data_IF_313911617457
#
_entry.id   IF_313911617457
#
_cell.length_a   1.000
_cell.length_b   1.000
_cell.length_c   1.000
_cell.angle_alpha   90.00
_cell.angle_beta   90.00
_cell.angle_gamma   90.00
#
_symmetry.space_group_name_H-M   'P 1'
#
loop_
_entity.id
_entity.type
_entity.pdbx_description
1 polymer ?
#
# COMPACT_ATOMS: atom_id res chain seq x y z
N UNK A 1 -11.91 -14.43 9.57
CA UNK A 1 -11.78 -12.72 9.50
C UNK A 1 -13.37 -12.39 9.50
N UNK A 2 -13.90 -12.19 11.05
CA UNK A 2 -15.57 -11.68 10.40
C UNK A 2 -15.69 -10.31 9.56
N UNK A 3 -16.73 -10.77 8.94
CA UNK A 3 -16.91 -9.70 7.86
C UNK A 3 -18.80 -8.45 8.26
N UNK A 4 -18.72 -7.80 8.08
CA UNK A 4 -19.75 -7.06 8.10
C UNK A 4 -21.03 -7.97 8.83
N UNK A 5 -21.02 -8.57 7.78
CA UNK A 5 -22.92 -9.48 8.17
C UNK A 5 -22.95 -10.03 9.36
N UNK A 6 -21.77 -10.30 10.03
CA UNK A 6 -21.93 -10.86 11.09
C UNK A 6 -21.79 -9.82 12.07
N UNK A 7 -21.99 -8.89 12.06
CA UNK A 7 -22.70 -7.79 13.25
C UNK A 7 -24.55 -7.91 13.25
N UNK A 8 -25.03 -8.50 11.95
CA UNK A 8 -26.14 -8.32 12.27
C UNK A 8 -27.19 -7.55 11.72
N UNK A 9 -28.50 -6.98 12.11
CA UNK A 9 -28.68 -6.07 11.66
C UNK A 9 -28.22 -4.68 12.41
N UNK A 10 -28.54 -3.78 11.37
CA UNK A 10 -27.60 -2.59 11.61
C UNK A 10 -28.43 -1.53 11.40
N UNK A 11 -29.73 -1.45 10.97
CA UNK A 11 -30.92 -0.26 11.31
C UNK A 11 -30.41 0.42 12.50
N UNK A 12 -30.52 1.64 12.50
CA UNK A 12 -30.93 2.74 13.21
C UNK A 12 -29.00 2.23 14.39
N UNK A 13 -28.08 1.77 13.89
CA UNK A 13 -27.08 1.33 14.56
C UNK A 13 -25.99 2.36 14.56
N UNK A 14 -25.24 2.95 15.67
CA UNK A 14 -24.23 3.50 15.41
C UNK A 14 -22.58 2.73 14.92
N UNK A 15 -22.37 3.06 13.59
CA UNK A 15 -21.03 1.92 13.24
C UNK A 15 -20.24 3.22 13.48
N UNK A 16 -19.29 2.48 13.35
CA UNK A 16 -18.06 3.14 13.38
C UNK A 16 -16.93 2.91 12.73
N UNK A 17 -16.39 3.15 11.67
CA UNK A 17 -15.75 2.87 10.38
C UNK A 17 -14.38 3.58 10.24
N UNK A 18 -13.42 2.41 10.77
CA UNK A 18 -11.86 3.21 10.21
C UNK A 18 -11.69 3.29 8.79
N UNK A 19 -11.58 4.49 8.32
CA UNK A 19 -11.30 4.27 7.04
C UNK A 19 -9.84 5.33 6.66
N UNK A 20 -9.15 4.96 5.62
CA UNK A 20 -7.93 5.33 4.52
C UNK A 20 -8.39 6.79 4.26
N UNK A 21 -8.52 7.93 4.90
CA UNK A 21 -8.75 9.07 3.88
C UNK A 21 -7.59 10.00 3.61
N UNK A 22 -5.94 9.24 3.43
CA UNK A 22 -4.80 10.24 3.55
C UNK A 22 -4.67 10.33 2.10
N UNK A 23 -5.67 11.22 1.52
CA UNK A 23 -5.45 11.95 0.08
C UNK A 23 -4.59 13.00 0.11
N UNK A 24 -3.80 12.72 -1.08
CA UNK A 24 -3.36 13.94 -1.69
C UNK A 24 -3.75 14.76 -1.75
N UNK A 25 -3.07 15.66 -1.56
CA UNK A 25 -3.88 17.70 -1.28
C UNK A 25 -2.59 18.81 -1.74
N UNK A 26 -3.59 19.35 -3.19
CA UNK A 26 -2.50 20.43 -3.56
C UNK A 26 -2.23 21.80 -2.41
N UNK A 27 -1.76 22.85 -2.65
CA UNK A 27 -0.99 24.21 -2.10
C UNK A 27 -2.28 25.03 -1.78
N UNK A 28 -3.75 24.43 -2.60
CA UNK A 28 -4.92 25.05 -1.86
C UNK A 28 -5.45 24.37 -1.06
N UNK A 29 -5.34 23.16 -0.76
CA UNK A 29 -6.39 22.00 -0.01
C UNK A 29 -7.22 20.90 -0.85
N UNK A 30 -7.00 21.41 -2.30
CA UNK A 30 -7.61 20.41 -3.00
C UNK A 30 -7.15 19.29 -3.16
N UNK A 31 -8.01 18.02 -2.95
CA UNK A 31 -7.98 16.50 -3.49
C UNK A 31 -7.10 15.97 -5.08
N UNK A 32 -6.28 16.17 -5.27
CA UNK A 32 -5.68 15.71 -6.31
C UNK A 32 -6.09 14.37 -7.08
N UNK A 33 -6.06 13.30 -5.98
CA UNK A 33 -6.29 12.34 -6.15
C UNK A 33 -7.19 11.34 -5.05
N UNK A 34 -8.56 10.77 -5.01
CA UNK A 34 -9.48 10.73 -4.69
C UNK A 34 -9.84 9.36 -4.36
N UNK A 35 -8.57 8.19 -5.61
CA UNK A 35 -8.84 7.09 -5.27
C UNK A 35 -9.05 6.27 -3.63
N UNK A 36 -8.83 6.78 -2.72
CA UNK A 36 -8.64 6.32 -1.32
C UNK A 36 -9.95 6.60 -0.72
N UNK A 37 -10.87 8.01 -1.49
CA UNK A 37 -12.50 7.28 -1.17
C UNK A 37 -13.11 6.40 -1.73
N UNK A 38 -13.13 6.71 -3.19
CA UNK A 38 -13.35 5.81 -4.19
C UNK A 38 -13.56 4.16 -4.03
N UNK A 39 -12.29 3.77 -3.32
CA UNK A 39 -12.00 2.78 -2.27
C UNK A 39 -13.02 2.40 -1.13
N UNK A 40 -13.09 2.91 -0.64
CA UNK A 40 -14.31 2.96 0.35
C UNK A 40 -15.67 2.88 0.37
N UNK A 41 -15.99 3.37 -0.48
CA UNK A 41 -17.33 3.36 -0.96
C UNK A 41 -18.28 2.11 -1.10
N UNK A 42 -17.58 0.82 -1.50
CA UNK A 42 -18.16 -0.41 -1.29
C UNK A 42 -18.39 -0.71 -0.37
N UNK A 43 -17.61 -0.13 1.19
CA UNK A 43 -18.41 -0.82 2.80
C UNK A 43 -19.27 0.98 3.12
N UNK A 44 -19.42 1.89 2.82
CA UNK A 44 -19.34 3.12 3.13
C UNK A 44 -21.07 3.08 2.43
N UNK A 45 -21.26 2.45 1.50
CA UNK A 45 -22.67 2.32 0.68
C UNK A 45 -23.43 1.23 1.25
N UNK A 46 -22.85 -0.11 1.75
CA UNK A 46 -23.33 -1.31 2.00
C UNK A 46 -24.26 -0.82 3.57
N UNK A 47 -23.05 0.05 4.46
CA UNK A 47 -23.75 0.58 5.57
C UNK A 47 -25.07 1.16 5.63
N UNK A 48 -24.86 2.21 4.42
CA UNK A 48 -25.56 3.49 3.96
C UNK A 48 -27.33 2.90 3.84
N UNK A 49 -26.90 1.49 2.68
CA UNK A 49 -27.96 1.05 2.73
C UNK A 49 -29.07 0.44 3.94
N UNK A 50 -27.90 -0.69 4.64
CA UNK A 50 -28.48 -0.76 6.13
C UNK A 50 -29.22 -0.33 6.75
N UNK A 51 -29.46 1.08 6.30
CA UNK A 51 -30.07 2.44 7.25
C UNK A 51 -29.13 2.51 8.38
N UNK A 52 -27.88 2.49 8.57
CA UNK A 52 -26.60 2.49 9.72
C UNK A 52 -26.68 4.20 9.72
N UNK A 53 -26.19 5.05 11.12
CA UNK A 53 -25.77 6.08 10.92
C UNK A 53 -24.31 5.41 11.35
N UNK A 54 -23.40 6.25 9.82
CA UNK A 54 -22.27 5.72 9.55
C UNK A 54 -21.30 6.61 10.08
N UNK A 55 -20.15 6.30 11.57
CA UNK A 55 -19.44 7.55 12.41
C UNK A 55 -18.27 7.05 11.53
N UNK A 56 -17.41 7.76 10.93
CA UNK A 56 -16.03 7.48 10.07
C UNK A 56 -14.70 8.54 11.40
N UNK A 57 -13.77 7.13 10.80
CA UNK A 57 -12.54 7.66 12.18
C UNK A 57 -11.73 7.97 11.17
N UNK A 58 -10.76 8.62 10.49
CA UNK A 58 -9.85 8.61 9.50
C UNK A 58 -8.54 9.56 10.02
N UNK A 59 -7.35 9.74 9.24
CA UNK A 59 -6.62 10.49 9.43
C UNK A 59 -6.15 11.06 8.18
N UNK A 60 -5.31 12.13 7.99
CA UNK A 60 -4.83 13.05 6.86
C UNK A 60 -3.49 13.60 7.20
N UNK A 61 -2.39 12.90 6.77
CA UNK A 61 -0.60 13.55 7.08
C UNK A 61 -0.34 13.15 8.36
N UNK A 62 0.77 13.73 8.75
CA UNK A 62 1.11 13.46 10.28
C UNK A 62 1.47 14.93 11.00
N UNK A 63 0.49 15.44 11.27
CA UNK A 63 -0.11 16.30 12.26
C UNK A 63 0.11 16.56 13.89
N UNK A 64 1.59 15.54 13.65
CA UNK A 64 2.07 15.40 15.58
C UNK A 64 1.24 15.49 16.50
N UNK A 65 -0.32 14.78 16.88
CA UNK A 65 -1.20 15.03 18.23
C UNK A 65 -1.47 16.19 18.22
N UNK A 66 -1.58 17.54 17.23
CA UNK A 66 -1.76 18.77 17.33
C UNK A 66 -3.20 18.98 16.30
N UNK A 67 -4.32 20.05 16.75
CA UNK A 67 -5.11 20.28 15.95
C UNK A 67 -4.64 21.05 14.37
N UNK A 68 -4.57 21.40 13.17
CA UNK A 68 -4.14 22.36 12.49
C UNK A 68 -4.53 22.11 11.35
N UNK A 69 -5.11 23.50 10.97
CA UNK A 69 -6.14 23.15 9.86
C UNK A 69 -5.67 22.66 8.31
N UNK A 70 -4.53 22.48 8.14
CA UNK A 70 -3.44 21.67 6.73
C UNK A 70 -3.97 20.12 7.19
N UNK A 71 -4.07 20.07 8.24
CA UNK A 71 -5.03 18.63 8.00
C UNK A 71 -5.62 18.46 8.42
N UNK A 72 -7.02 19.27 8.03
CA UNK A 72 -7.95 18.64 8.39
C UNK A 72 -9.07 17.76 7.47
N UNK A 73 -9.73 17.36 8.10
CA UNK A 73 -10.61 16.61 7.02
C UNK A 73 -12.02 17.13 6.23
N UNK A 74 -11.82 18.58 5.96
CA UNK A 74 -12.65 19.38 5.73
C UNK A 74 -13.10 18.75 4.31
N UNK A 75 -11.98 18.58 3.33
CA UNK A 75 -11.84 18.62 1.82
C UNK A 75 -12.35 17.20 1.54
N UNK A 76 -12.32 16.49 2.53
CA UNK A 76 -12.81 14.64 2.24
C UNK A 76 -13.85 14.88 2.93
N UNK A 77 -14.50 15.60 4.08
CA UNK A 77 -15.95 15.69 3.95
C UNK A 77 -16.65 15.99 2.31
N UNK A 78 -16.34 17.36 2.14
CA UNK A 78 -16.86 17.75 1.20
C UNK A 78 -17.17 16.56 0.06
N UNK A 79 -16.11 15.95 -0.16
CA UNK A 79 -15.91 14.96 -1.47
C UNK A 79 -16.90 13.84 -0.88
N UNK A 80 -16.98 13.03 0.06
CA UNK A 80 -17.83 11.90 0.39
C UNK A 80 -19.24 12.83 0.57
N UNK A 81 -19.86 13.74 0.62
CA UNK A 81 -20.83 14.24 0.31
C UNK A 81 -21.25 14.76 -0.75
N UNK A 82 -20.16 14.88 -1.96
CA UNK A 82 -20.38 14.43 -3.53
C UNK A 82 -20.60 13.47 -3.97
N UNK A 83 -19.89 12.16 -3.32
CA UNK A 83 -19.87 10.89 -4.27
C UNK A 83 -20.70 9.93 -3.49
N UNK A 84 -21.22 10.24 -2.52
CA UNK A 84 -22.43 10.02 -1.82
C UNK A 84 -23.91 10.14 -1.94
N UNK A 85 -23.50 11.37 -2.28
CA UNK A 85 -25.09 11.74 -2.45
C UNK A 85 -25.74 11.92 -0.69
N UNK A 86 -25.11 11.90 -0.04
CA UNK A 86 -25.43 11.60 1.55
C UNK A 86 -25.21 12.64 2.12
N UNK A 87 -26.39 13.05 3.38
CA UNK A 87 -25.66 14.45 4.34
C UNK A 87 -24.12 13.90 4.92
N UNK A 88 -23.16 14.52 4.86
CA UNK A 88 -21.92 14.55 5.96
C UNK A 88 -21.69 15.53 6.57
N UNK A 89 -21.32 15.27 8.39
CA UNK A 89 -21.37 16.44 9.03
C UNK A 89 -19.90 15.95 9.63
N UNK A 90 -19.16 17.19 9.56
CA UNK A 90 -17.69 17.05 9.58
C UNK A 90 -17.54 17.67 11.38
N UNK A 91 -17.44 16.92 12.29
CA UNK A 91 -17.16 17.31 13.56
C UNK A 91 -16.14 17.95 14.02
N UNK A 92 -15.66 18.95 14.64
CA UNK A 92 -14.95 19.92 14.99
C UNK A 92 -13.81 19.06 15.68
N UNK A 93 -13.87 18.30 16.23
CA UNK A 93 -13.03 17.80 17.21
C UNK A 93 -12.95 15.73 16.95
N UNK A 94 -12.21 15.07 17.58
CA UNK A 94 -12.39 13.75 17.30
C UNK A 94 -13.37 13.24 18.62
N UNK A 95 -13.12 13.51 19.48
CA UNK A 95 -14.23 12.60 20.64
C UNK A 95 -14.84 13.37 21.32
N UNK A 96 -14.35 14.83 21.32
CA UNK A 96 -15.10 16.07 22.28
C UNK A 96 -16.74 16.12 21.93
N UNK A 97 -17.12 17.43 22.86
CA UNK A 97 -18.64 17.65 22.22
C UNK A 97 -19.29 17.60 21.24
N UNK A 98 -18.23 18.17 19.81
CA UNK A 98 -18.53 18.72 18.65
C UNK A 98 -18.77 17.02 18.53
N UNK A 99 -17.83 16.21 18.27
CA UNK A 99 -18.22 14.34 17.52
C UNK A 99 -19.54 14.11 18.68
N UNK A 100 -19.36 14.69 20.31
CA UNK A 100 -20.58 13.80 20.64
C UNK A 100 -22.05 14.57 19.89
N UNK A 101 -22.15 15.83 19.91
CA UNK A 101 -23.11 16.63 19.38
C UNK A 101 -23.81 15.99 18.03
N UNK A 102 -22.77 15.53 17.37
CA UNK A 102 -22.52 15.45 15.59
C UNK A 102 -23.51 14.38 15.62
N UNK A 103 -22.70 12.81 16.37
CA UNK A 103 -22.89 11.44 16.45
C UNK A 103 -24.89 11.39 17.11
N UNK A 104 -24.93 12.29 18.07
CA UNK A 104 -26.70 12.12 18.53
C UNK A 104 -27.49 12.81 17.47
N UNK A 105 -27.25 14.15 16.73
CA UNK A 105 -28.17 14.50 15.78
C UNK A 105 -27.89 13.51 14.19
N UNK A 106 -27.30 12.90 14.24
CA UNK A 106 -27.14 12.00 12.91
C UNK A 106 -28.72 10.94 12.83
N UNK A 107 -28.53 11.39 11.67
CA UNK A 107 -29.89 10.29 11.39
C UNK A 107 -29.57 9.10 10.78
N UNK A 108 -30.12 7.93 10.17
CA UNK A 108 -30.30 6.65 9.56
C UNK A 108 -29.99 7.04 8.48
N UNK A 109 -28.82 6.30 7.69
CA UNK A 109 -28.46 7.05 6.46
C UNK A 109 -27.50 7.81 6.20
N UNK A 110 -27.01 8.73 7.54
CA UNK A 110 -26.34 9.89 7.18
C UNK A 110 -24.97 9.62 7.46
N UNK A 111 -23.22 10.35 7.24
CA UNK A 111 -22.47 10.46 7.97
C UNK A 111 -21.60 11.34 8.88
N UNK A 112 -21.46 10.98 9.74
CA UNK A 112 -20.69 11.79 10.40
C UNK A 112 -18.97 11.55 10.45
N UNK A 113 -18.46 12.52 9.71
CA UNK A 113 -16.81 12.50 9.53
C UNK A 113 -16.44 13.22 11.02
N UNK A 114 -15.40 12.43 11.86
CA UNK A 114 -14.79 12.79 12.88
C UNK A 114 -14.03 14.19 12.38
N UNK A 115 -13.09 14.78 13.00
CA UNK A 115 -11.92 15.30 13.08
C UNK A 115 -10.60 14.51 13.11
N UNK A 116 -9.46 14.57 12.00
CA UNK A 116 -8.27 14.19 12.11
C UNK A 116 -7.87 13.50 13.27
N UNK A 117 -7.80 12.06 13.22
CA UNK A 117 -7.65 11.04 14.12
C UNK A 117 -6.52 11.41 14.79
N UNK A 118 -5.39 11.26 14.50
CA UNK A 118 -3.96 11.89 14.59
C UNK A 118 -3.81 13.66 15.08
N UNK A 119 -4.87 14.27 15.11
CA UNK A 119 -4.84 15.72 16.13
C UNK A 119 -4.71 15.09 18.10
N UNK A 120 -5.56 13.78 17.89
CA UNK A 120 -4.67 13.38 19.37
C UNK A 120 -3.68 12.45 19.71
N UNK A 121 -2.79 12.78 20.57
CA UNK A 121 -1.53 12.08 20.75
C UNK A 121 -1.65 10.72 20.99
N UNK A 122 -2.58 10.40 21.25
CA UNK A 122 -2.76 9.25 22.24
C UNK A 122 -3.35 8.08 20.89
N UNK A 123 -3.51 8.10 19.88
CA UNK A 123 -3.89 7.51 18.92
C UNK A 123 -2.61 6.68 18.04
N UNK A 124 -1.48 7.43 18.29
CA UNK A 124 -0.28 6.75 18.21
C UNK A 124 1.06 6.15 19.13
N UNK A 125 0.19 6.67 20.18
CA UNK A 125 1.21 6.66 21.17
C UNK A 125 1.64 5.02 21.39
N UNK A 126 2.98 4.50 21.81
CA UNK A 126 3.73 3.77 22.25
C UNK A 126 3.18 3.03 23.26
N UNK A 127 2.32 3.72 24.21
CA UNK A 127 1.86 3.55 25.78
C UNK A 127 0.54 2.71 25.38
N UNK A 128 0.22 1.67 25.94
CA UNK A 128 -0.88 0.78 25.49
C UNK A 128 -2.27 1.26 26.12
N UNK A 129 -1.99 2.05 27.57
CA UNK A 129 -2.69 2.48 28.43
C UNK A 129 -3.61 3.96 28.18
N UNK A 130 -2.41 4.54 27.11
CA UNK A 130 -2.49 5.84 26.54
C UNK A 130 -3.91 5.40 25.43
N UNK A 131 -3.40 4.84 24.49
CA UNK A 131 -4.48 4.00 23.27
C UNK A 131 -5.25 3.56 24.32
N UNK A 132 -5.33 2.89 24.83
CA UNK A 132 -6.37 2.21 25.23
C UNK A 132 -7.83 3.34 25.74
N UNK A 133 -7.77 4.40 26.67
CA UNK A 133 -8.19 5.17 27.13
C UNK A 133 -8.69 6.09 25.85
N UNK A 134 -8.16 6.50 24.69
CA UNK A 134 -8.49 7.07 23.46
C UNK A 134 -9.19 6.29 22.84
N UNK A 135 -9.13 4.90 22.98
CA UNK A 135 -10.02 4.01 22.09
C UNK A 135 -11.60 3.64 22.86
N UNK A 136 -11.37 3.71 24.16
CA UNK A 136 -12.79 3.93 24.65
C UNK A 136 -13.48 4.56 24.33
N UNK A 137 -13.10 6.48 24.29
CA UNK A 137 -13.75 7.35 23.92
C UNK A 137 -14.18 7.75 22.54
N UNK A 138 -13.75 7.05 21.78
CA UNK A 138 -13.78 6.40 20.31
C UNK A 138 -15.53 5.15 20.24
N UNK A 139 -14.67 4.07 21.09
CA UNK A 139 -15.75 3.43 21.15
C UNK A 139 -17.20 3.30 21.82
N UNK A 140 -17.12 4.93 22.71
CA UNK A 140 -18.49 5.22 23.19
C UNK A 140 -19.38 6.09 22.18
N UNK A 141 -19.02 6.79 21.25
CA UNK A 141 -19.52 7.18 20.10
C UNK A 141 -20.10 5.97 19.45
N UNK A 142 -19.98 5.03 19.26
CA UNK A 142 -20.56 4.20 18.15
C UNK A 142 -21.18 2.63 19.10
N UNK A 143 -21.73 1.59 18.24
CA UNK A 143 -22.53 0.55 18.97
C UNK A 143 -21.61 -0.69 18.01
N UNK A 144 -20.94 -1.04 17.08
CA UNK A 144 -20.13 -1.95 16.23
C UNK A 144 -18.65 -0.99 15.84
N UNK A 145 -17.92 -1.69 15.74
CA UNK A 145 -16.70 -1.20 14.39
C UNK A 145 -16.42 -1.77 13.38
N UNK A 146 -16.11 -1.47 12.07
CA UNK A 146 -15.80 -1.74 10.97
C UNK A 146 -14.09 -1.42 10.57
N UNK A 147 -13.53 -1.89 10.69
CA UNK A 147 -12.20 -1.90 10.32
C UNK A 147 -11.90 -1.45 8.45
N UNK A 148 -11.86 -0.81 7.98
CA UNK A 148 -11.99 -0.42 6.64
C UNK A 148 -10.60 0.21 6.06
N UNK A 149 -9.48 0.52 6.71
CA UNK A 149 -8.27 1.19 6.38
C UNK A 149 -7.42 0.34 6.23
N UNK A 150 -7.02 -0.54 5.21
CA UNK A 150 -6.12 -1.50 4.76
C UNK A 150 -4.89 -0.82 5.49
N UNK A 151 -4.18 0.87 4.81
CA UNK A 151 -3.24 1.04 4.76
C UNK A 151 -2.33 1.04 6.36
N UNK A 152 -3.55 1.15 7.47
CA UNK A 152 -2.94 0.99 8.69
C UNK A 152 -2.81 -0.04 9.59
N UNK A 153 -3.46 -1.60 9.04
CA UNK A 153 -3.72 -2.43 10.05
C UNK A 153 -2.32 -2.72 10.19
N UNK A 154 -1.15 -2.42 9.88
CA UNK A 154 0.17 -2.70 10.50
C UNK A 154 0.22 -2.19 11.60
N UNK A 155 0.00 -0.95 12.36
CA UNK A 155 0.21 -0.64 13.24
C UNK A 155 -1.06 -0.75 14.47
N UNK A 156 -0.35 -1.25 15.60
CA UNK A 156 -1.33 -0.73 16.69
C UNK A 156 -1.46 0.44 17.32
N UNK A 157 -3.07 1.36 16.46
CA UNK A 157 -3.16 2.60 16.91
C UNK A 157 -4.13 2.15 17.39
N UNK A 158 -4.54 3.20 18.47
CA UNK A 158 -6.17 3.60 19.19
C UNK A 158 -6.97 3.33 17.89
N UNK A 159 -7.63 3.88 16.74
CA UNK A 159 -8.77 3.79 16.29
C UNK A 159 -8.88 2.56 14.92
N UNK A 160 -7.62 1.80 15.23
CA UNK A 160 -7.34 0.61 14.23
C UNK A 160 -7.20 -0.53 15.02
N UNK A 161 -6.46 -0.98 16.71
CA UNK A 161 -6.11 -2.39 16.99
C UNK A 161 -6.77 -2.26 18.19
N UNK A 162 -7.04 -0.72 18.98
CA UNK A 162 -7.43 -0.74 20.62
C UNK A 162 -8.94 -0.72 20.61
N UNK A 163 -9.84 -0.04 19.63
CA UNK A 163 -11.41 0.00 19.55
C UNK A 163 -11.78 -1.20 19.44
N UNK A 164 -11.09 -2.05 18.42
CA UNK A 164 -11.49 -3.33 17.79
C UNK A 164 -12.33 -4.10 18.97
N UNK A 165 -11.22 -4.13 20.08
CA UNK A 165 -11.81 -5.18 21.08
C UNK A 165 -12.30 -4.47 22.53
N UNK A 166 -12.98 -2.95 21.93
CA UNK A 166 -14.41 -2.39 22.99
C UNK A 166 -15.50 -3.00 22.67
N UNK A 167 -15.67 -2.98 20.98
CA UNK A 167 -17.12 -3.00 20.42
C UNK A 167 -17.06 -4.29 19.73
N UNK A 168 -18.22 -5.18 19.39
CA UNK A 168 -18.36 -5.65 18.16
C UNK A 168 -17.51 -5.66 17.32
N UNK A 169 -16.80 -6.02 16.58
CA UNK A 169 -15.92 -5.53 15.24
C UNK A 169 -16.15 -6.96 13.85
N UNK A 170 -15.80 -5.98 12.89
CA UNK A 170 -15.57 -7.02 11.03
C UNK A 170 -14.97 -6.07 10.63
N UNK A 171 -14.39 -6.85 9.85
CA UNK A 171 -13.69 -6.12 8.79
C UNK A 171 -14.44 -5.80 7.33
N UNK A 172 -14.07 -4.21 7.15
CA UNK A 172 -14.84 -3.60 6.02
C UNK A 172 -14.48 -4.92 4.78
N UNK A 173 -15.25 -4.01 3.64
CA UNK A 173 -14.96 -4.88 1.99
C UNK A 173 -13.75 -4.85 1.26
N UNK A 174 -13.19 -3.41 1.76
CA UNK A 174 -12.20 -3.36 1.00
C UNK A 174 -10.59 -4.47 2.08
N UNK A 175 -10.95 -4.13 3.34
CA UNK A 175 -9.66 -5.10 4.33
C UNK A 175 -10.03 -6.59 4.14
N UNK A 176 -11.20 -7.17 3.20
CA UNK A 176 -11.62 -8.57 3.06
C UNK A 176 -11.21 -8.50 1.62
N UNK A 177 -10.76 -7.62 0.71
CA UNK A 177 -11.01 -7.79 -0.97
C UNK A 177 -9.22 -7.78 -0.88
N UNK A 178 -8.54 -6.41 0.25
CA UNK A 178 -7.08 -7.12 -0.07
C UNK A 178 -6.85 -8.23 1.01
N UNK A 179 -7.18 -8.91 2.02
CA UNK A 179 -6.64 -9.80 2.86
C UNK A 179 -7.05 -10.94 2.11
N UNK A 180 -7.97 -11.15 0.89
CA UNK A 180 -8.03 -12.28 0.08
C UNK A 180 -6.98 -12.31 -0.96
N UNK A 181 -6.92 -11.27 -1.67
CA UNK A 181 -6.09 -11.05 -3.18
C UNK A 181 -4.72 -11.13 -2.62
N UNK A 182 -4.32 -10.48 -1.43
CA UNK A 182 -2.57 -10.85 -1.08
C UNK A 182 -2.61 -12.03 -0.58
N UNK A 183 -3.62 -12.81 0.30
CA UNK A 183 -3.01 -13.88 0.77
C UNK A 183 -3.33 -15.17 -0.27
N UNK A 184 -3.87 -14.83 -1.14
CA UNK A 184 -4.06 -15.90 -2.34
C UNK A 184 -2.42 -15.87 -3.09
N UNK A 185 -2.01 -14.62 -3.11
CA UNK A 185 -0.56 -14.43 -3.48
C UNK A 185 0.34 -15.15 -2.88
N UNK A 186 0.66 -15.12 -1.54
CA UNK A 186 1.51 -15.50 -0.52
C UNK A 186 1.24 -16.40 0.15
N UNK A 187 0.00 -17.36 0.66
CA UNK A 187 0.14 -18.34 1.18
C UNK A 187 -0.20 -19.56 0.64
N UNK A 188 -1.05 -19.65 -0.81
CA UNK A 188 -0.72 -20.44 -1.40
C UNK A 188 -1.12 -19.79 -3.06
N UNK A 189 -0.25 -20.00 -3.74
CA UNK A 189 -0.10 -19.22 -4.75
C UNK A 189 -0.06 -20.20 -5.84
N UNK A 190 -0.90 -20.08 -7.16
CA UNK A 190 -0.45 -21.06 -8.28
C UNK A 190 0.85 -20.69 -9.25
N UNK A 191 1.63 -22.38 -9.29
CA UNK A 191 2.72 -22.07 -9.96
C UNK A 191 2.95 -21.98 -11.14
N UNK A 192 3.57 -21.29 -12.49
CA UNK A 192 5.01 -21.01 -11.06
C UNK A 192 4.56 -19.35 -10.52
N UNK A 193 4.94 -19.20 -9.35
CA UNK A 193 5.17 -17.69 -8.46
C UNK A 193 6.01 -16.92 -9.29
N UNK A 194 5.92 -15.71 -9.59
CA UNK A 194 6.82 -15.17 -9.97
C UNK A 194 6.45 -13.44 -8.47
N UNK A 195 7.26 -13.02 -8.68
CA UNK A 195 7.47 -11.55 -7.80
C UNK A 195 8.78 -10.49 -8.71
N UNK A 196 7.79 -9.41 -8.96
CA UNK A 196 8.73 -8.51 -9.60
C UNK A 196 9.47 -7.49 -8.34
N UNK A 197 10.25 -7.49 -7.82
CA UNK A 197 10.58 -6.21 -6.90
C UNK A 197 11.51 -4.87 -7.34
N UNK A 198 11.20 -4.18 -7.01
CA UNK A 198 11.84 -2.24 -7.79
C UNK A 198 11.64 -1.43 -6.75
N UNK A 199 12.61 -0.28 -6.68
CA UNK A 199 12.75 0.74 -6.24
C UNK A 199 14.19 1.32 -5.42
N UNK A 200 14.47 1.90 -4.98
CA UNK A 200 15.70 2.66 -4.83
C UNK A 200 16.53 1.82 -3.74
N UNK A 201 15.91 1.00 -2.98
CA UNK A 201 17.11 0.43 -1.82
C UNK A 201 16.71 -0.76 -1.29
N UNK A 202 17.66 -1.44 -1.73
CA UNK A 202 17.22 -3.30 -1.06
C UNK A 202 17.13 -3.31 0.14
N UNK A 203 16.94 -1.90 1.35
CA UNK A 203 16.95 -2.13 2.46
C UNK A 203 15.41 -2.22 3.20
N UNK A 204 14.85 -1.83 2.20
CA UNK A 204 13.57 -1.26 2.48
C UNK A 204 13.02 -2.57 2.06
N UNK A 205 13.53 -3.51 1.43
CA UNK A 205 12.59 -4.62 0.83
C UNK A 205 13.66 -6.34 1.75
N UNK A 206 14.26 -6.23 2.88
CA UNK A 206 15.41 -7.15 3.35
C UNK A 206 14.26 -8.24 3.08
N UNK A 207 12.85 -8.29 4.44
CA UNK A 207 12.07 -8.76 4.95
C UNK A 207 11.26 -9.51 3.76
N UNK A 208 11.23 -8.59 2.52
CA UNK A 208 9.85 -9.78 1.62
C UNK A 208 11.10 -10.34 0.73
N UNK A 209 12.32 -10.06 0.76
CA UNK A 209 13.08 -11.16 0.06
C UNK A 209 13.56 -12.24 0.85
N UNK A 210 13.64 -12.18 2.17
CA UNK A 210 13.61 -13.31 2.62
C UNK A 210 12.76 -14.26 3.30
N UNK A 211 11.73 -13.46 3.15
CA UNK A 211 10.37 -14.87 3.03
C UNK A 211 10.29 -15.12 1.59
N UNK A 212 10.18 -14.51 0.91
CA UNK A 212 9.82 -14.96 -0.59
C UNK A 212 10.95 -15.76 -1.29
N UNK A 213 11.93 -15.89 -0.64
CA UNK A 213 13.10 -17.02 -1.37
C UNK A 213 13.20 -17.89 -0.49
N UNK A 214 11.94 -18.51 0.10
CA UNK A 214 11.53 -19.30 0.56
C UNK A 214 10.06 -20.41 -0.13
N UNK A 215 9.23 -19.72 -0.63
CA UNK A 215 7.81 -19.20 -1.76
C UNK A 215 7.97 -19.14 -3.19
N UNK A 216 8.73 -17.94 -3.12
CA UNK A 216 8.65 -17.89 -4.80
C UNK A 216 9.50 -18.94 -5.68
N UNK A 217 8.93 -19.13 -7.21
CA UNK A 217 9.83 -19.71 -7.69
C UNK A 217 10.77 -18.80 -8.79
N UNK A 218 10.28 -17.55 -8.43
CA UNK A 218 11.43 -16.71 -10.19
C UNK A 218 10.68 -15.31 -8.93
N UNK A 219 12.29 -14.72 -8.88
CA UNK A 219 11.97 -13.40 -8.04
C UNK A 219 12.92 -12.44 -9.21
N UNK A 220 12.34 -11.38 -9.93
CA UNK A 220 12.81 -10.55 -10.41
C UNK A 220 12.95 -8.99 -9.95
N UNK A 221 14.20 -8.60 -9.95
CA UNK A 221 14.86 -7.21 -9.36
C UNK A 221 15.34 -6.68 -10.18
N UNK A 222 14.68 -5.19 -10.08
CA UNK A 222 14.91 -4.20 -10.98
C UNK A 222 15.28 -2.75 -9.96
N UNK A 223 15.26 -1.82 -10.38
CA UNK A 223 15.30 -0.25 -10.08
C UNK A 223 16.72 -0.11 -9.32
N UNK A 224 16.76 0.77 -8.24
CA UNK A 224 18.25 1.01 -8.17
C UNK A 224 18.19 0.21 -6.94
N UNK A 225 17.83 -0.77 -6.18
CA UNK A 225 18.11 -1.45 -5.56
C UNK A 225 19.08 -3.34 -6.15
N UNK A 226 18.76 -2.68 -7.81
CA UNK A 226 19.33 -3.51 -8.22
C UNK A 226 20.81 -4.20 -8.27
N UNK A 227 21.17 -2.48 -7.97
CA UNK A 227 22.67 -2.30 -8.21
C UNK A 227 23.61 -3.05 -6.83
N UNK A 228 23.41 -3.12 -5.96
CA UNK A 228 23.67 -3.71 -4.97
C UNK A 228 24.04 -5.54 -5.10
N UNK A 229 22.88 -6.23 -6.16
CA UNK A 229 22.97 -7.39 -6.52
C UNK A 229 23.89 -7.42 -7.04
N UNK A 230 23.88 -6.51 -8.10
CA UNK A 230 25.28 -6.50 -9.30
C UNK A 230 26.59 -6.46 -8.57
N UNK A 231 27.07 -5.50 -7.45
CA UNK A 231 27.88 -5.25 -6.97
C UNK A 231 28.47 -6.61 -5.99
N UNK A 232 27.35 -7.14 -5.70
CA UNK A 232 27.58 -8.82 -4.57
C UNK A 232 28.01 -10.13 -5.31
N UNK A 233 27.47 -9.53 -6.92
CA UNK A 233 28.46 -10.77 -8.30
C UNK A 233 29.97 -9.80 -8.53
N UNK A 234 30.31 -9.37 -8.20
CA UNK A 234 31.46 -8.52 -8.07
C UNK A 234 31.84 -7.41 -8.78
N UNK A 235 30.06 -7.21 -10.03
CA UNK A 235 30.78 -6.11 -10.87
C UNK A 235 30.74 -4.48 -10.23
N UNK A 236 31.46 -3.61 -10.76
CA UNK A 236 31.44 -2.54 -10.87
C UNK A 236 29.93 -1.69 -11.31
N UNK A 237 29.44 -0.66 -10.26
CA UNK A 237 28.31 -0.02 -10.48
C UNK A 237 28.38 1.46 -10.93
N UNK A 238 29.11 1.89 -11.05
CA UNK A 238 29.55 3.31 -11.32
C UNK A 238 28.79 4.75 -10.73
N UNK A 239 27.98 5.44 -10.78
CA UNK A 239 27.87 6.16 -9.71
C UNK A 239 26.48 6.09 -9.08
N UNK A 240 26.09 4.67 -9.63
CA UNK A 240 24.55 4.26 -9.35
C UNK A 240 24.35 4.22 -7.84
N UNK A 241 23.42 4.18 -7.37
CA UNK A 241 23.03 3.76 -5.91
C UNK A 241 23.43 2.60 -5.75
N UNK A 242 24.01 2.38 -4.48
CA UNK A 242 24.29 1.41 -3.84
C UNK A 242 24.83 1.02 -2.64
N UNK A 243 24.25 0.39 -1.76
CA UNK A 243 24.11 -0.02 -0.33
C UNK A 243 25.32 -0.88 0.01
N UNK A 244 26.50 -0.17 0.18
CA UNK A 244 27.56 -0.87 0.58
C UNK A 244 27.86 -2.18 1.62
N UNK A 245 27.34 -1.58 3.08
CA UNK A 245 26.39 -2.54 3.91
C UNK A 245 25.81 -3.48 4.12
N UNK A 246 24.97 -3.20 2.58
CA UNK A 246 23.85 -4.56 2.20
C UNK A 246 24.54 -5.71 1.47
N UNK A 247 26.32 -5.19 1.05
CA UNK A 247 26.46 -6.53 0.17
C UNK A 247 26.37 -7.85 0.28
N UNK A 248 27.28 -8.09 1.83
CA UNK A 248 27.36 -9.27 2.00
C UNK A 248 25.90 -9.70 2.08
N UNK A 249 24.35 -9.40 3.10
CA UNK A 249 23.23 -9.40 2.95
C UNK A 249 22.77 -10.04 1.61
N UNK A 250 23.14 -9.73 0.44
CA UNK A 250 22.74 -9.51 -0.56
C UNK A 250 22.99 -10.99 -1.48
N UNK A 251 24.76 -11.26 -0.85
CA UNK A 251 25.22 -12.41 -1.31
C UNK A 251 24.57 -13.46 -0.81
N UNK A 252 24.36 -13.45 0.47
CA UNK A 252 23.38 -14.55 1.36
C UNK A 252 21.95 -15.23 0.49
N UNK A 253 21.39 -13.84 0.25
CA UNK A 253 19.86 -13.88 -0.82
C UNK A 253 20.65 -14.99 -1.95
N UNK A 254 21.50 -14.42 -2.75
CA UNK A 254 22.10 -14.73 -4.16
C UNK A 254 21.95 -16.89 -3.82
N UNK A 255 22.59 -17.01 -2.76
CA UNK A 255 23.12 -18.12 -1.96
C UNK A 255 22.26 -18.99 -1.63
N UNK A 256 20.75 -18.19 -1.00
CA UNK A 256 19.90 -18.94 -0.59
C UNK A 256 18.57 -19.43 -1.96
N UNK A 257 18.60 -18.74 -2.73
CA UNK A 257 18.07 -18.51 -3.86
C UNK A 257 18.55 -19.79 -4.78
N UNK A 258 19.88 -19.85 -4.72
CA UNK A 258 20.40 -21.22 -5.68
C UNK A 258 20.36 -22.28 -5.01
N UNK A 259 20.08 -22.13 -3.57
CA UNK A 259 19.81 -23.39 -2.83
C UNK A 259 18.51 -23.90 -2.59
N UNK A 260 17.55 -23.05 -2.89
CA UNK A 260 16.13 -23.26 -2.43
C UNK A 260 15.48 -23.30 -3.90
N UNK A 261 16.29 -23.36 -5.20
CA UNK A 261 16.08 -23.29 -6.76
C UNK A 261 15.11 -22.27 -6.92
N UNK A 262 15.16 -21.27 -6.34
CA UNK A 262 14.70 -19.73 -6.75
C UNK A 262 15.20 -19.56 -7.94
N UNK A 263 14.90 -19.38 -9.03
CA UNK A 263 15.59 -18.25 -10.06
C UNK A 263 15.09 -17.44 -9.99
N UNK A 264 16.21 -16.51 -9.59
CA UNK A 264 16.61 -14.94 -9.05
C UNK A 264 17.53 -13.98 -10.26
N UNK A 265 16.30 -13.19 -11.33
CA UNK A 265 16.79 -13.07 -12.16
C UNK A 265 17.24 -10.95 -11.99
N UNK A 266 18.55 -10.86 -12.31
CA UNK A 266 19.05 -9.47 -12.50
C UNK A 266 19.15 -8.69 -13.54
N UNK A 267 19.13 -7.58 -13.70
CA UNK A 267 19.75 -6.54 -14.98
C UNK A 267 20.62 -7.37 -15.64
N UNK A 268 20.60 -7.67 -17.17
CA UNK A 268 22.01 -7.83 -18.05
C UNK A 268 21.84 -6.99 -18.93
N UNK A 269 21.35 -5.93 -18.92
CA UNK A 269 21.62 -4.70 -19.44
C UNK A 269 20.79 -3.51 -18.60
N UNK A 270 21.76 -2.29 -19.01
CA UNK A 270 21.42 -1.19 -17.98
C UNK A 270 21.29 0.05 -18.68
N UNK A 271 20.20 1.22 -19.02
CA UNK A 271 19.89 2.25 -19.34
C UNK A 271 21.09 3.36 -17.95
N UNK A 272 21.87 3.67 -18.70
CA UNK A 272 23.06 4.71 -17.82
C UNK A 272 22.70 5.85 -18.63
N UNK A 273 23.19 6.83 -17.63
CA UNK A 273 23.30 8.28 -17.74
C UNK A 273 24.21 8.74 -17.16
N UNK A 274 24.55 9.79 -17.09
CA UNK A 274 25.90 10.57 -16.38
C UNK A 274 25.33 11.40 -14.97
N UNK A 275 23.78 11.66 -15.12
CA UNK A 275 23.55 12.87 -14.28
C UNK A 275 21.82 12.16 -13.96
N UNK A 276 21.30 12.35 -12.58
CA UNK A 276 19.73 12.21 -12.67
C UNK A 276 19.16 13.06 -12.94
N UNK A 277 18.98 13.16 -14.05
CA UNK A 277 18.35 14.32 -15.09
C UNK A 277 17.12 13.82 -15.88
N UNK A 278 16.13 14.27 -16.37
CA UNK A 278 14.68 13.66 -17.31
C UNK A 278 15.34 13.93 -18.93
N UNK A 279 16.47 14.80 -19.25
CA UNK A 279 17.25 15.07 -20.38
C UNK A 279 18.53 14.98 -20.21
N UNK A 280 18.99 13.74 -19.42
CA UNK A 280 20.33 13.48 -19.32
C UNK A 280 20.38 12.34 -20.91
N UNK A 281 21.45 12.24 -21.41
CA UNK A 281 21.55 11.72 -22.35
C UNK A 281 21.59 10.07 -21.88
N UNK A 282 20.96 9.14 -22.43
CA UNK A 282 20.15 7.73 -21.91
C UNK A 282 21.00 6.65 -23.06
N UNK A 283 21.88 5.83 -22.43
CA UNK A 283 23.12 4.91 -23.27
C UNK A 283 22.51 3.33 -22.76
N UNK A 284 22.38 2.28 -23.50
CA UNK A 284 22.09 0.93 -23.37
C UNK A 284 23.66 0.48 -22.99
N UNK A 285 24.30 -0.11 -21.93
CA UNK A 285 25.10 -0.82 -21.63
C UNK A 285 25.15 -2.01 -20.86
N UNK A 286 25.92 -2.90 -21.01
CA UNK A 286 25.94 -4.78 -20.56
C UNK A 286 26.11 -4.15 -18.70
N UNK A 287 24.95 -4.92 -17.98
CA UNK A 287 25.00 -4.64 -16.64
C UNK A 287 26.13 -4.97 -16.03
N UNK A 288 27.18 -5.66 -16.18
CA UNK A 288 28.81 -6.34 -16.31
C UNK A 288 29.53 -5.06 -16.78
N UNK A 289 29.48 -4.26 -17.18
CA UNK A 289 30.16 -3.38 -17.74
C UNK A 289 29.76 -1.94 -17.87
N UNK A 290 29.33 -1.52 -16.98
CA UNK A 290 28.78 0.09 -16.53
C UNK A 290 29.98 0.90 -16.25
N UNK A 291 29.97 2.20 -16.68
CA UNK A 291 31.06 3.02 -16.74
C UNK A 291 30.82 3.69 -15.40
N UNK A 292 32.56 4.05 -15.20
CA UNK A 292 32.70 4.70 -13.79
C UNK A 292 32.11 5.92 -13.14
N UNK A 293 31.32 6.75 -14.43
CA UNK A 293 31.18 8.10 -14.16
C UNK A 293 29.48 8.10 -14.69
N UNK A 294 29.05 6.87 -14.75
CA UNK A 294 27.08 6.79 -15.21
C UNK A 294 26.94 6.36 -14.34
N UNK A 295 25.57 6.44 -14.21
CA UNK A 295 24.08 5.73 -13.37
C UNK A 295 23.51 4.91 -13.98
N UNK A 296 23.16 4.11 -13.32
CA UNK A 296 21.53 3.30 -13.97
C UNK A 296 20.82 4.02 -13.51
N UNK A 297 19.37 4.10 -14.56
CA UNK A 297 18.42 4.75 -14.02
C UNK A 297 17.30 3.83 -14.69
N UNK A 298 17.40 2.55 -15.78
CA UNK A 298 16.37 1.90 -15.76
C UNK A 298 17.21 0.16 -16.49
N UNK A 299 16.30 -0.69 -16.34
CA UNK A 299 16.86 -2.11 -17.43
C UNK A 299 16.66 -1.42 -18.44
N UNK A 300 17.50 -2.14 -18.91
CA UNK A 300 17.82 -2.43 -20.44
C UNK A 300 17.03 -2.92 -21.67
N UNK A 301 16.84 -2.76 -22.83
CA UNK A 301 15.81 -3.83 -23.50
C UNK A 301 16.12 -4.84 -23.59
N UNK A 302 17.27 -5.86 -23.28
CA UNK A 302 17.31 -7.56 -23.39
C UNK A 302 16.83 -7.64 -21.70
N UNK A 303 16.76 -7.40 -21.04
CA UNK A 303 16.37 -7.15 -19.21
C UNK A 303 14.87 -7.39 -19.75
N UNK A 304 14.24 -6.42 -20.36
CA UNK A 304 12.71 -6.11 -20.16
C UNK A 304 12.09 -7.43 -20.67
N UNK A 305 12.89 -8.09 -22.33
CA UNK A 305 12.54 -8.74 -22.27
C UNK A 305 12.53 -9.94 -21.59
N UNK A 306 13.73 -10.68 -20.67
CA UNK A 306 13.97 -11.80 -19.93
C UNK A 306 12.78 -11.20 -19.03
N UNK A 307 12.42 -10.61 -18.17
CA UNK A 307 11.80 -10.04 -17.48
C UNK A 307 9.97 -10.54 -17.93
N UNK A 308 9.90 -10.32 -19.40
CA UNK A 308 8.56 -10.00 -19.88
C UNK A 308 8.00 -11.86 -20.26
N UNK A 309 9.29 -12.40 -20.45
CA UNK A 309 9.29 -14.00 -20.81
C UNK A 309 8.78 -14.47 -19.92
N UNK A 310 9.18 -14.21 -18.09
CA UNK A 310 9.65 -14.84 -17.12
C UNK A 310 7.71 -14.97 -16.77
N UNK A 311 6.91 -13.28 -16.89
CA UNK A 311 5.98 -13.04 -16.68
C UNK A 311 4.68 -13.81 -17.41
N UNK A 312 4.86 -13.78 -18.50
CA UNK A 312 4.06 -14.66 -19.31
C UNK A 312 4.04 -15.76 -18.82
N UNK A 313 4.62 -16.67 -18.75
CA UNK A 313 4.79 -18.06 -18.17
C UNK A 313 3.95 -17.96 -16.77
N UNK A 314 4.33 -17.10 -16.08
CA UNK A 314 3.11 -17.32 -14.60
C UNK A 314 1.99 -17.60 -14.26
N UNK A 315 1.60 -17.97 -13.71
CA UNK A 315 0.36 -18.21 -13.36
C UNK A 315 -0.50 -17.13 -11.97
N UNK A 316 1.00 -16.72 -10.91
CA UNK A 316 0.82 -15.47 -9.97
C UNK A 316 1.73 -14.96 -10.14
N UNK A 317 1.93 -13.63 -10.29
CA UNK A 317 2.99 -12.83 -10.10
C UNK A 317 2.35 -11.61 -9.06
N UNK A 318 3.31 -10.89 -8.48
CA UNK A 318 3.18 -9.98 -7.12
C UNK A 318 4.20 -9.17 -7.88
N UNK A 319 4.09 -7.44 -8.05
CA UNK A 319 4.82 -6.42 -8.22
C UNK A 319 4.91 -5.36 -7.39
N UNK A 320 5.87 -4.90 -6.90
CA UNK A 320 6.16 -4.38 -5.66
C UNK A 320 7.37 -3.29 -6.32
N UNK A 321 7.52 -1.98 -6.61
CA UNK A 321 8.18 -0.91 -6.93
C UNK A 321 8.56 -1.12 -8.62
N UNK A 322 9.29 0.34 -9.14
CA UNK A 322 9.60 0.11 -10.17
C UNK A 322 10.82 0.03 -10.61
N UNK A 323 11.24 -0.16 -12.05
CA UNK A 323 12.14 -0.71 -12.72
C UNK A 323 13.83 0.43 -12.76
N UNK A 324 12.54 1.12 -12.91
CA UNK A 324 13.55 2.54 -13.32
C UNK A 324 12.86 4.22 -12.87
N UNK A 325 13.40 5.26 -13.32
CA UNK A 325 13.06 6.25 -12.64
C UNK A 325 11.92 6.79 -13.59
N UNK A 326 10.43 5.65 -14.01
CA UNK A 326 9.71 6.26 -14.46
C UNK A 326 9.10 7.44 -14.70
N UNK A 327 9.57 8.56 -14.02
CA UNK A 327 8.64 10.12 -14.13
C UNK A 327 9.15 10.48 -15.15
N UNK A 328 10.62 9.88 -16.12
CA UNK A 328 11.45 10.86 -16.31
C UNK A 328 11.06 9.54 -17.89
N UNK A 329 10.77 10.06 -19.12
CA UNK A 329 10.28 9.17 -20.06
C UNK A 329 11.59 8.65 -21.00
N UNK A 330 12.93 9.11 -20.91
CA UNK A 330 13.52 8.16 -21.12
C UNK A 330 14.55 6.91 -20.19
N UNK A 331 13.84 6.88 -19.43
CA UNK A 331 13.81 5.95 -18.20
C UNK A 331 12.49 5.23 -17.52
N UNK A 332 11.47 5.32 -18.49
CA UNK A 332 9.88 4.81 -18.28
C UNK A 332 9.75 3.12 -19.00
N UNK A 333 10.69 3.03 -19.62
CA UNK A 333 10.46 2.02 -20.64
C UNK A 333 10.50 0.56 -19.47
N UNK A 334 11.37 0.18 -18.94
CA UNK A 334 11.46 -0.98 -18.23
C UNK A 334 10.27 -1.06 -17.49
N UNK A 335 9.86 0.04 -16.57
CA UNK A 335 8.51 -0.24 -15.44
C UNK A 335 7.36 -0.33 -16.51
N UNK A 336 7.59 0.10 -17.52
CA UNK A 336 6.14 0.07 -18.82
C UNK A 336 5.84 -1.44 -19.45
N UNK A 337 7.20 -1.75 -19.36
CA UNK A 337 7.72 -3.34 -19.85
C UNK A 337 6.70 -4.51 -18.90
N UNK A 338 7.36 -4.20 -17.69
CA UNK A 338 6.59 -4.89 -16.68
C UNK A 338 5.36 -4.96 -16.45
N UNK A 339 4.73 -4.06 -16.44
CA UNK A 339 3.26 -3.62 -16.65
C UNK A 339 2.74 -4.06 -17.71
N UNK A 340 2.89 -3.97 -19.20
CA UNK A 340 2.48 -5.01 -19.92
C UNK A 340 2.83 -5.78 -20.10
N UNK A 341 3.25 -6.55 -19.61
CA UNK A 341 3.82 -8.62 -19.43
C UNK A 341 2.78 -8.49 -18.81
N UNK A 342 2.54 -8.06 -17.17
CA UNK A 342 1.64 -8.31 -16.27
C UNK A 342 0.05 -8.28 -16.68
N UNK A 343 -0.02 -7.14 -17.53
CA UNK A 343 -1.39 -6.63 -18.25
C UNK A 343 -1.92 -7.97 -19.17
N UNK A 344 -1.08 -8.09 -20.03
CA UNK A 344 -1.59 -9.19 -21.61
C UNK A 344 -1.43 -10.66 -20.36
N UNK A 345 -0.73 -11.13 -19.36
CA UNK A 345 -0.91 -12.55 -18.75
C UNK A 345 -2.12 -12.94 -18.31
N UNK A 346 -2.22 -14.26 -18.38
CA UNK A 346 -3.11 -14.73 -17.67
C UNK A 346 -2.75 -15.18 -16.02
N UNK A 347 -1.83 -14.32 -15.60
CA UNK A 347 -1.38 -14.54 -13.98
C UNK A 347 -2.69 -13.83 -13.60
N UNK A 348 -3.37 -14.62 -12.60
CA UNK A 348 -3.41 -13.88 -11.01
C UNK A 348 -2.31 -12.71 -10.66
N UNK A 349 -2.76 -11.27 -10.91
CA UNK A 349 -1.54 -10.41 -10.60
C UNK A 349 -1.91 -9.30 -9.26
N UNK A 350 -1.08 -9.43 -8.47
CA UNK A 350 -0.87 -8.34 -7.26
C UNK A 350 -0.23 -7.06 -7.69
N UNK A 351 -0.52 -5.79 -7.65
CA UNK A 351 0.64 -4.43 -7.67
C UNK A 351 0.23 -3.94 -5.92
N UNK A 352 1.52 -3.81 -5.78
CA UNK A 352 1.54 -3.53 -4.16
C UNK A 352 2.15 -1.93 -4.25
N UNK A 353 2.17 -1.60 -3.20
CA UNK A 353 3.06 -0.22 -3.55
C UNK A 353 2.40 1.34 -4.13
N UNK A 354 2.74 2.29 -4.04
CA UNK A 354 2.27 3.22 -3.90
C UNK A 354 3.11 3.93 -5.57
N UNK A 355 4.21 4.03 -5.61
CA UNK A 355 5.12 3.95 -7.01
C UNK A 355 4.64 2.84 -7.89
N UNK A 356 4.12 1.74 -7.41
CA UNK A 356 3.89 0.85 -8.71
C UNK A 356 2.28 0.95 -9.36
N UNK A 357 1.79 1.59 -8.46
CA UNK A 357 0.42 1.64 -8.54
C UNK A 357 0.01 3.05 -9.37
N UNK A 358 0.78 4.17 -9.19
CA UNK A 358 1.20 5.68 -9.71
C UNK A 358 1.59 4.97 -11.26
N UNK A 359 2.35 4.36 -11.49
CA UNK A 359 2.95 4.19 -13.06
C UNK A 359 2.56 3.21 -13.74
N UNK A 360 1.50 2.73 -13.06
CA UNK A 360 -0.02 2.21 -13.64
C UNK A 360 -0.61 2.91 -14.28
N UNK A 361 -1.00 3.69 -13.56
CA UNK A 361 -1.70 5.16 -13.72
C UNK A 361 -1.30 6.29 -15.18
N UNK A 362 0.10 6.32 -14.23
CA UNK A 362 1.11 7.00 -15.15
C UNK A 362 1.32 6.75 -16.40
N UNK A 363 1.31 5.79 -16.98
CA UNK A 363 2.01 5.25 -18.20
C UNK A 363 0.86 4.68 -18.75
N UNK A 364 -0.19 4.78 -18.79
CA UNK A 364 -1.68 4.34 -19.40
C UNK A 364 -2.20 3.17 -19.28
N UNK A 365 -1.91 2.43 -17.95
CA UNK A 365 -2.61 1.26 -18.22
C UNK A 365 -4.16 1.56 -17.40
N UNK A 366 -4.61 0.36 -18.10
CA UNK A 366 -5.99 0.27 -17.40
C UNK A 366 -5.47 -0.53 -16.21
N UNK A 367 -6.21 -0.57 -15.06
CA UNK A 367 -6.10 -0.87 -14.03
C UNK A 367 -7.04 -1.99 -13.73
N UNK A 368 -8.30 -2.36 -14.87
CA UNK A 368 -8.90 -3.17 -14.65
C UNK A 368 -8.32 -4.72 -15.09
N UNK A 369 -6.89 -4.43 -15.99
CA UNK A 369 -5.97 -5.11 -16.47
C UNK A 369 -5.47 -6.25 -15.84
N UNK A 370 -5.54 -5.60 -14.27
CA UNK A 370 -4.75 -6.68 -12.72
C UNK A 370 -5.93 -6.96 -12.24
N UNK A 371 -5.61 -7.79 -11.76
CA UNK A 371 -6.45 -9.08 -10.88
C UNK A 371 -6.36 -8.12 -9.42
N UNK A 372 -5.49 -7.42 -8.86
CA UNK A 372 -5.64 -6.47 -7.54
C UNK A 372 -4.45 -5.53 -7.63
N UNK A 373 -4.64 -3.93 -7.15
CA UNK A 373 -4.26 -3.19 -7.14
C UNK A 373 -3.74 -2.67 -5.64
N UNK A 374 -3.51 -3.23 -4.62
CA UNK A 374 -3.32 -2.93 -3.18
C UNK A 374 -3.01 -1.20 -2.98
N UNK A 375 -4.01 -0.60 -2.53
CA UNK A 375 -4.42 0.50 -1.87
C UNK A 375 -3.22 0.59 -0.46
N UNK A 376 -2.64 -0.51 0.37
CA UNK A 376 -2.19 -1.05 1.13
C UNK A 376 -0.86 -0.57 1.60
N UNK A 377 -0.05 0.15 0.58
CA UNK A 377 1.38 0.58 0.97
C UNK A 377 2.19 -0.60 1.95
N UNK A 378 2.29 0.24 2.78
CA UNK A 378 3.16 -0.79 4.36
C UNK A 378 2.53 -2.04 4.80
N UNK A 379 1.38 -1.80 5.17
CA UNK A 379 0.78 -3.09 5.13
C UNK A 379 0.71 -3.96 4.30
N UNK A 380 0.18 -3.96 3.27
CA UNK A 380 0.92 -4.46 1.64
C UNK A 380 2.25 -5.56 2.12
N UNK A 381 3.51 -4.33 2.60
CA UNK A 381 4.68 -4.79 2.43
C UNK A 381 5.11 -5.72 3.46
N UNK A 382 4.49 -5.47 4.64
CA UNK A 382 4.34 -6.06 5.86
C UNK A 382 3.72 -7.32 5.96
N UNK A 383 2.39 -7.86 5.05
CA UNK A 383 2.22 -8.90 4.62
C UNK A 383 3.25 -10.22 4.05
N UNK A 384 3.67 -9.30 2.48
CA UNK A 384 4.38 -9.65 2.08
C UNK A 384 5.92 -10.24 2.71
N UNK A 385 6.11 -9.43 3.98
CA UNK A 385 7.25 -10.11 4.61
C UNK A 385 7.10 -11.12 5.52
N UNK A 386 5.77 -11.99 5.49
CA UNK A 386 5.23 -12.73 6.11
C UNK A 386 4.43 -12.29 7.89
N UNK A 387 4.62 -10.87 7.94
CA UNK A 387 4.33 -10.89 9.75
C UNK A 387 2.62 -10.90 9.69
N UNK A 388 2.53 -10.67 10.86
CA UNK A 388 0.81 -10.82 11.59
C UNK A 388 0.68 -9.50 11.47
N UNK A 389 0.13 -8.91 10.90
CA UNK A 389 -0.87 -7.58 11.20
C UNK A 389 -1.83 -7.66 12.17
N UNK A 390 -1.76 -6.25 13.07
CA UNK A 390 -2.23 -6.39 14.48
C UNK A 390 -3.68 -5.97 14.07
N UNK A 391 -4.18 -5.11 13.13
CA UNK A 391 -5.52 -4.49 12.89
C UNK A 391 -6.26 -5.95 12.40
N UNK A 392 -5.47 -6.79 12.07
CA UNK A 392 -6.44 -7.98 11.24
C UNK A 392 -5.92 -9.19 11.99
N UNK A 393 -5.47 -8.95 12.70
CA UNK A 393 -5.73 -10.35 14.01
C UNK A 393 -6.42 -10.11 15.36
N UNK A 394 -6.69 -8.99 15.24
CA UNK A 394 -7.64 -8.27 16.54
C UNK A 394 -9.28 -8.71 15.73
N UNK A 395 -9.29 -8.81 14.31
CA UNK A 395 -10.59 -9.09 14.31
C UNK A 395 -11.39 -10.50 14.03
N UNK A 396 -10.11 -11.60 13.92
CA UNK A 396 -10.40 -12.87 14.16
C UNK A 396 -10.47 -13.49 15.69
N UNK A 397 -10.73 -12.72 16.56
CA UNK A 397 -10.54 -13.15 17.71
C UNK A 397 -12.52 -13.29 17.63
#
# INVERSE_FOLDING_TARGET
>A
MKTIESLGDLKGKRVLVRSDFNVPLDADKNITDDGRIQAALPTLRTLLDAGAKVIITAHLGRPKGQANPDYSLAPVAKRLAEVTGTKVTLAEDTVGESAKAAVAAAGDGEIVLLENVRFNAAETSKDDAEREAFAAELAALADVFVSDGFGVVHRKQASVYDVAKLLPSAAGLLVVKEIESLGRAVNDPERPYTVVLGGSKVSDKLGVISNLLGKADRLLIGGGMAYTFLAAQGYEVGTSLLEKDQIDTVKGYLETAKANGVELLLPVDTVVAPTFAADAPATVVLSSELPSDQMGLDIGPETRKLFADAIATSKTVVWNGPMGVFEFPAFAEGTKAVAKAISESNAFSVIGGGDSAAAVRTLGFDEATFSHISTGGGASLELLEGKTLPGIAVLEG
#
